data_IF_672313179714
#
_entry.id   IF_672313179714
#
_cell.length_a   1.000
_cell.length_b   1.000
_cell.length_c   1.000
_cell.angle_alpha   90.00
_cell.angle_beta   90.00
_cell.angle_gamma   90.00
#
_symmetry.space_group_name_H-M   'P 1'
#
loop_
_entity.id
_entity.type
_entity.pdbx_description
1 polymer ?
#
# COMPACT_ATOMS: atom_id res chain seq x y z
N UNK A 1 39.53 -25.18 -33.93
CA UNK A 1 38.74 -25.27 -32.97
C UNK A 1 38.68 -23.86 -32.29
N UNK A 2 37.71 -23.09 -32.62
CA UNK A 2 37.21 -21.84 -32.34
C UNK A 2 36.39 -21.70 -31.49
N UNK A 3 36.52 -20.72 -30.24
CA UNK A 3 35.71 -20.92 -29.46
C UNK A 3 34.51 -19.93 -29.62
N UNK A 4 33.63 -19.71 -29.71
CA UNK A 4 32.55 -18.71 -29.94
C UNK A 4 32.00 -18.07 -28.44
N UNK A 5 32.84 -17.09 -28.02
CA UNK A 5 32.48 -16.04 -26.80
C UNK A 5 30.97 -15.72 -27.16
N UNK A 6 29.97 -16.01 -26.79
CA UNK A 6 28.98 -14.96 -26.42
C UNK A 6 28.86 -14.71 -25.03
N UNK A 7 29.20 -13.15 -25.31
CA UNK A 7 29.27 -12.17 -24.06
C UNK A 7 28.25 -11.54 -24.14
N UNK A 8 27.12 -12.15 -23.24
CA UNK A 8 25.90 -11.40 -23.12
C UNK A 8 25.80 -10.40 -22.16
N UNK A 9 25.67 -9.01 -22.79
CA UNK A 9 25.37 -7.60 -22.29
C UNK A 9 24.81 -6.99 -21.42
N UNK A 10 24.33 -8.05 -19.99
CA UNK A 10 23.41 -7.74 -19.45
C UNK A 10 23.97 -6.28 -18.75
N UNK A 11 23.36 -5.33 -19.45
CA UNK A 11 23.41 -3.66 -19.07
C UNK A 11 22.22 -3.77 -17.72
N UNK A 12 22.99 -3.33 -16.89
CA UNK A 12 22.00 -2.72 -15.48
C UNK A 12 21.77 -1.45 -16.02
N UNK A 13 20.31 -1.22 -15.50
CA UNK A 13 19.84 -0.40 -15.91
C UNK A 13 20.43 0.60 -15.03
N UNK A 14 20.64 2.10 -15.87
CA UNK A 14 21.30 2.73 -15.23
C UNK A 14 19.92 3.58 -14.46
N UNK A 15 21.03 4.28 -13.22
CA UNK A 15 19.81 5.02 -12.18
C UNK A 15 18.86 5.87 -12.48
N UNK A 16 19.40 6.81 -13.62
CA UNK A 16 18.25 8.14 -14.51
C UNK A 16 17.01 6.85 -15.00
N UNK A 17 17.66 6.05 -15.32
CA UNK A 17 16.60 5.40 -16.08
C UNK A 17 15.10 4.41 -15.54
N UNK A 18 15.85 4.37 -14.47
CA UNK A 18 14.88 4.16 -13.05
C UNK A 18 14.30 4.73 -12.59
N UNK A 19 14.81 6.15 -12.30
CA UNK A 19 14.27 7.39 -11.83
C UNK A 19 13.23 7.87 -12.94
N UNK A 20 13.72 7.68 -13.82
CA UNK A 20 12.31 8.14 -15.51
C UNK A 20 11.28 7.34 -15.29
N UNK A 21 11.77 5.91 -15.18
CA UNK A 21 10.38 4.96 -14.74
C UNK A 21 9.57 4.95 -13.50
N UNK A 22 9.98 5.31 -12.83
CA UNK A 22 8.98 5.40 -11.73
C UNK A 22 8.26 7.07 -11.88
N UNK A 23 8.94 8.19 -12.22
CA UNK A 23 8.15 9.16 -12.42
C UNK A 23 6.90 9.02 -13.43
N UNK A 24 7.24 8.17 -14.63
CA UNK A 24 5.92 8.24 -15.65
C UNK A 24 4.85 7.18 -14.71
N UNK A 25 5.22 6.50 -13.76
CA UNK A 25 4.41 5.54 -13.37
C UNK A 25 3.23 6.27 -12.22
N UNK A 26 4.14 7.05 -11.45
CA UNK A 26 3.20 8.44 -10.65
C UNK A 26 2.93 9.09 -11.38
N UNK A 27 2.98 9.81 -12.35
CA UNK A 27 2.31 11.14 -13.08
C UNK A 27 1.03 10.00 -13.76
N UNK A 28 1.24 8.54 -14.28
CA UNK A 28 0.47 8.08 -15.03
C UNK A 28 -0.96 7.21 -14.09
N UNK A 29 0.00 6.95 -12.43
CA UNK A 29 -0.79 7.11 -11.91
C UNK A 29 -2.33 8.11 -11.55
N UNK A 30 -1.69 9.40 -11.46
CA UNK A 30 -1.96 10.66 -10.34
C UNK A 30 -3.22 11.29 -12.03
N UNK A 31 -2.89 10.60 -13.41
CA UNK A 31 -3.97 11.06 -14.82
C UNK A 31 -5.52 9.94 -14.43
N UNK A 32 -4.96 8.50 -14.05
CA UNK A 32 -5.48 7.44 -14.55
C UNK A 32 -6.68 7.60 -13.17
N UNK A 33 -6.21 8.45 -11.76
CA UNK A 33 -6.77 8.50 -10.85
C UNK A 33 -8.03 9.73 -10.81
N UNK A 34 -7.42 10.33 -11.91
CA UNK A 34 -8.57 11.97 -12.20
C UNK A 34 -9.46 11.61 -13.08
N UNK A 35 -9.39 10.87 -14.10
CA UNK A 35 -9.82 10.52 -15.50
C UNK A 35 -10.41 9.65 -15.35
N UNK A 36 -9.93 8.54 -14.59
CA UNK A 36 -10.13 7.09 -15.34
C UNK A 36 -9.55 6.54 -16.27
N UNK A 37 -9.28 5.26 -16.55
CA UNK A 37 -8.46 4.49 -17.49
C UNK A 37 -9.32 5.02 -19.01
N UNK A 38 -10.39 4.83 -19.30
CA UNK A 38 -11.12 5.04 -20.62
C UNK A 38 -10.38 6.35 -21.14
N UNK A 39 -10.77 7.59 -20.19
CA UNK A 39 -10.33 8.98 -20.86
C UNK A 39 -8.83 9.32 -20.81
N UNK A 40 -8.36 8.56 -19.76
CA UNK A 40 -6.60 9.18 -19.52
C UNK A 40 -6.13 8.93 -20.67
N UNK A 41 -5.18 9.86 -21.51
CA UNK A 41 -4.78 10.16 -22.74
C UNK A 41 -2.89 9.81 -22.19
N UNK A 42 -2.02 9.10 -23.28
CA UNK A 42 -0.93 8.80 -22.98
C UNK A 42 -0.10 10.67 -22.90
N UNK A 43 -0.61 11.45 -23.87
CA UNK A 43 -0.36 12.73 -24.23
C UNK A 43 0.27 13.07 -22.80
N UNK A 44 -1.11 13.35 -22.02
CA UNK A 44 -1.41 14.01 -20.64
C UNK A 44 -0.44 13.35 -19.75
N UNK A 45 -0.21 11.83 -19.30
CA UNK A 45 0.83 11.32 -19.01
C UNK A 45 2.06 11.67 -19.32
N UNK A 46 2.56 11.84 -20.11
CA UNK A 46 4.17 12.38 -20.12
C UNK A 46 3.89 14.06 -20.24
N UNK A 47 3.19 14.83 -20.24
CA UNK A 47 2.91 15.99 -20.14
C UNK A 47 3.32 16.13 -18.30
N UNK A 48 2.59 15.26 -17.40
CA UNK A 48 2.65 15.37 -16.38
C UNK A 48 3.90 14.51 -15.60
N UNK A 49 4.49 13.57 -16.24
CA UNK A 49 5.46 13.48 -15.86
C UNK A 49 7.13 14.06 -16.24
N UNK A 50 6.78 15.27 -17.19
CA UNK A 50 7.59 16.33 -17.49
C UNK A 50 8.42 15.19 -18.84
N UNK A 51 7.94 14.77 -19.45
CA UNK A 51 8.88 13.81 -20.69
C UNK A 51 8.77 13.82 -22.38
N UNK A 52 9.02 13.12 -22.64
CA UNK A 52 8.59 13.26 -24.36
C UNK A 52 7.51 11.83 -24.47
N UNK A 53 6.19 11.89 -24.75
CA UNK A 53 5.79 10.88 -25.46
C UNK A 53 5.69 9.90 -25.76
N UNK A 54 7.38 9.67 -26.70
CA UNK A 54 8.27 8.40 -27.19
C UNK A 54 8.99 7.83 -26.29
N UNK A 55 9.13 8.77 -25.08
CA UNK A 55 9.58 8.26 -23.21
C UNK A 55 9.06 7.55 -22.96
N UNK A 56 7.54 7.74 -23.03
CA UNK A 56 6.55 6.93 -22.00
C UNK A 56 6.36 5.53 -23.19
N UNK A 57 6.33 5.33 -24.14
CA UNK A 57 6.29 4.30 -25.07
C UNK A 57 7.65 3.47 -25.21
N UNK A 58 9.01 4.23 -25.14
CA UNK A 58 9.85 3.62 -24.41
C UNK A 58 10.34 2.54 -23.24
N UNK A 59 8.75 2.39 -22.71
CA UNK A 59 9.10 2.01 -21.28
C UNK A 59 7.62 1.32 -20.71
N UNK A 60 6.77 1.79 -22.00
CA UNK A 60 5.48 0.86 -21.79
C UNK A 60 5.23 0.96 -23.23
N UNK A 61 4.53 -0.70 -23.21
CA UNK A 61 4.58 -0.67 -25.28
C UNK A 61 3.07 -0.22 -25.33
N UNK A 62 2.42 -0.01 -24.35
CA UNK A 62 0.50 0.53 -24.12
C UNK A 62 -0.07 1.27 -23.11
N UNK A 63 -1.18 1.51 -23.52
CA UNK A 63 -1.81 2.51 -22.20
C UNK A 63 -1.96 1.24 -21.33
N UNK A 64 -2.53 -0.06 -21.50
CA UNK A 64 -3.19 -0.93 -20.73
C UNK A 64 -1.55 -1.56 -19.73
N UNK A 65 -0.64 -1.39 -20.26
CA UNK A 65 0.78 -2.14 -19.62
C UNK A 65 0.83 -0.95 -18.85
N UNK A 66 0.59 0.52 -19.37
CA UNK A 66 1.20 1.15 -18.21
C UNK A 66 0.49 1.33 -17.21
N UNK A 67 -0.91 1.55 -17.55
CA UNK A 67 -2.23 1.61 -16.29
C UNK A 67 -1.62 0.09 -15.20
N UNK A 68 -1.82 -1.08 -15.80
CA UNK A 68 -1.21 -2.11 -14.76
C UNK A 68 0.14 -2.02 -13.88
N UNK A 69 0.94 -1.71 -14.68
CA UNK A 69 2.48 -1.01 -14.15
C UNK A 69 2.15 0.18 -12.98
N UNK A 70 1.39 0.78 -13.13
CA UNK A 70 1.33 2.21 -12.37
C UNK A 70 0.46 1.80 -10.86
N UNK A 71 -0.58 0.62 -11.23
CA UNK A 71 -1.78 0.60 -10.24
C UNK A 71 -0.48 -0.72 -9.07
N UNK A 72 0.46 -1.25 -9.66
CA UNK A 72 1.51 -1.97 -9.62
C UNK A 72 2.32 -1.80 -8.62
N UNK A 73 2.94 -0.27 -8.67
CA UNK A 73 3.92 0.29 -8.45
C UNK A 73 3.20 0.81 -7.25
N UNK A 74 1.83 1.62 -7.08
CA UNK A 74 1.62 2.12 -5.72
C UNK A 74 1.22 1.12 -4.88
N UNK A 75 0.71 0.07 -5.38
CA UNK A 75 0.41 -1.32 -4.35
C UNK A 75 1.61 -1.60 -3.42
N UNK A 76 3.13 -1.63 -4.56
CA UNK A 76 3.87 -2.14 -3.41
C UNK A 76 4.36 -0.93 -2.68
N UNK A 77 4.37 0.30 -3.18
CA UNK A 77 4.69 1.17 -1.93
C UNK A 77 3.77 1.41 -0.71
N UNK A 78 2.49 1.11 -1.10
CA UNK A 78 1.97 1.18 -0.20
C UNK A 78 2.20 0.20 1.09
N UNK A 79 2.74 -1.04 0.81
CA UNK A 79 2.73 -2.41 1.29
C UNK A 79 4.07 -2.11 2.07
N UNK A 80 5.11 -1.49 1.23
CA UNK A 80 6.55 -0.88 1.66
C UNK A 80 5.93 -0.35 3.68
N UNK A 81 5.35 0.44 2.91
CA UNK A 81 5.10 1.93 3.81
C UNK A 81 4.28 0.95 5.12
N UNK A 82 3.23 0.04 5.03
CA UNK A 82 2.57 -0.61 5.91
C UNK A 82 3.73 -1.91 6.33
N UNK A 83 4.47 -2.03 6.23
CA UNK A 83 5.66 -2.96 6.63
C UNK A 83 6.65 -2.59 7.24
N UNK A 84 6.94 -1.49 7.11
CA UNK A 84 8.23 -0.33 7.63
C UNK A 84 7.14 0.00 8.90
N UNK A 85 5.70 0.21 9.12
CA UNK A 85 5.13 0.73 10.49
C UNK A 85 4.94 -0.14 11.25
N UNK A 86 4.85 -1.95 11.11
CA UNK A 86 4.89 -2.86 11.83
C UNK A 86 5.74 -3.21 12.05
N UNK A 87 6.90 -2.85 11.72
CA UNK A 87 8.55 -3.21 12.27
C UNK A 87 8.93 -2.39 12.92
N UNK A 88 8.23 -1.67 13.86
CA UNK A 88 7.93 -0.83 15.29
C UNK A 88 7.48 -1.37 16.18
N UNK A 89 7.36 -2.57 15.94
CA UNK A 89 6.75 -3.45 17.21
C UNK A 89 7.58 -4.22 17.29
N UNK A 90 8.87 -4.71 16.62
CA UNK A 90 9.92 -5.80 17.15
C UNK A 90 10.61 -5.23 18.56
N UNK A 91 10.93 -3.99 18.96
CA UNK A 91 10.78 -3.87 20.33
C UNK A 91 10.31 -2.75 21.17
N UNK A 92 9.32 -3.62 21.57
CA UNK A 92 8.16 -2.60 22.62
C UNK A 92 8.74 -2.79 23.66
N UNK A 93 9.22 -1.15 24.08
CA UNK A 93 9.80 -1.20 25.81
C UNK A 93 8.63 -1.51 26.49
N UNK A 94 8.83 -0.87 27.16
CA UNK A 94 7.47 -1.61 28.54
C UNK A 94 5.86 -1.03 28.30
N UNK A 95 6.16 0.22 27.92
CA UNK A 95 4.75 0.51 27.36
C UNK A 95 4.12 -0.53 26.23
N UNK A 96 3.48 -1.09 26.22
CA UNK A 96 2.76 -2.09 25.02
C UNK A 96 1.66 -1.50 24.24
N UNK A 97 0.37 -0.41 25.28
CA UNK A 97 -0.24 0.26 24.80
C UNK A 97 0.12 1.21 24.49
N UNK A 98 1.11 2.60 24.45
CA UNK A 98 1.57 3.43 23.86
C UNK A 98 1.90 2.67 22.38
N UNK A 99 2.55 1.67 21.95
CA UNK A 99 3.47 0.85 21.39
C UNK A 99 2.14 0.70 20.00
N UNK A 100 1.12 0.20 20.20
CA UNK A 100 0.19 -0.40 20.01
C UNK A 100 -0.47 0.74 19.42
N UNK A 101 -0.86 2.16 20.11
CA UNK A 101 -1.25 3.09 19.53
C UNK A 101 -0.55 3.59 18.43
N UNK A 102 0.88 3.96 18.56
CA UNK A 102 1.56 4.44 17.53
C UNK A 102 1.18 3.76 16.13
N UNK A 103 1.72 2.12 16.38
CA UNK A 103 1.66 1.58 15.10
C UNK A 103 0.53 1.67 14.32
N UNK A 104 -0.62 1.43 15.12
CA UNK A 104 -2.25 1.63 15.05
C UNK A 104 -2.32 2.99 13.95
N UNK A 105 -1.99 3.94 14.67
CA UNK A 105 -2.27 5.44 13.79
C UNK A 105 -1.59 5.12 12.50
N UNK A 106 -0.33 5.16 12.57
CA UNK A 106 0.61 5.33 11.36
C UNK A 106 -0.34 4.54 9.97
N UNK A 107 -0.68 2.59 10.42
CA UNK A 107 -1.30 1.87 9.70
C UNK A 107 -2.59 2.70 9.25
N UNK A 108 -3.52 3.37 9.95
CA UNK A 108 -4.44 3.97 9.97
C UNK A 108 -4.47 5.16 8.77
N UNK A 109 -3.21 5.98 8.95
CA UNK A 109 -2.90 7.38 8.03
C UNK A 109 -2.65 6.83 7.21
N UNK A 110 -1.63 5.53 6.42
CA UNK A 110 -1.27 4.52 5.35
C UNK A 110 -2.31 4.38 4.58
N UNK A 111 -3.63 3.63 5.26
CA UNK A 111 -5.05 3.46 4.77
C UNK A 111 -5.56 4.76 4.04
N UNK A 112 -5.82 6.08 4.84
CA UNK A 112 -6.68 6.83 5.10
C UNK A 112 -5.77 8.03 3.77
N UNK A 113 -4.82 7.31 3.55
CA UNK A 113 -4.15 8.60 2.65
C UNK A 113 -4.83 8.68 1.00
N UNK A 114 -4.22 9.95 0.61
CA UNK A 114 -4.92 10.33 -0.96
C UNK A 114 -4.45 8.86 -1.72
N UNK A 115 -3.15 8.72 -1.91
CA UNK A 115 -2.85 7.82 -3.12
C UNK A 115 -3.75 6.80 -2.34
N UNK A 116 -3.69 6.39 -1.40
CA UNK A 116 -4.26 4.89 -1.04
C UNK A 116 -5.64 5.04 -1.16
N UNK A 117 -6.44 5.96 -0.96
CA UNK A 117 -8.08 6.01 -1.21
C UNK A 117 -8.42 5.88 -2.76
N UNK A 118 -7.23 7.14 -3.61
CA UNK A 118 -7.29 6.95 -4.81
C UNK A 118 -6.87 5.32 -5.37
N UNK A 119 -6.15 4.95 -4.83
CA UNK A 119 -5.80 3.68 -5.54
C UNK A 119 -7.47 2.64 -5.37
N UNK A 120 -7.53 3.06 -4.42
CA UNK A 120 -9.01 1.92 -4.44
C UNK A 120 -10.08 2.11 -5.16
N UNK A 121 -10.31 3.40 -5.10
CA UNK A 121 -11.51 4.09 -6.41
C UNK A 121 -11.51 3.69 -7.62
N UNK A 122 -9.73 4.19 -7.87
CA UNK A 122 -9.29 3.60 -8.98
C UNK A 122 -9.81 2.32 -9.65
N UNK A 123 -9.04 1.39 -8.73
CA UNK A 123 -9.17 0.16 -9.09
C UNK A 123 -10.73 -0.79 -9.31
N UNK A 124 -12.06 -0.28 -7.95
CA UNK A 124 -13.28 -0.58 -7.87
C UNK A 124 -13.98 -0.07 -8.97
N UNK A 125 -13.20 1.43 -9.90
CA UNK A 125 -13.65 1.82 -10.84
C UNK A 125 -14.11 0.88 -11.81
N UNK A 126 -12.51 0.31 -11.89
CA UNK A 126 -11.99 -0.68 -13.26
C UNK A 126 -12.29 -2.20 -12.70
N UNK A 127 -12.94 -2.37 -12.02
CA UNK A 127 -12.87 -3.65 -11.61
C UNK A 127 -13.51 -4.73 -12.67
N UNK A 128 -14.48 -4.43 -13.47
CA UNK A 128 -15.09 -5.21 -14.44
C UNK A 128 -14.07 -4.83 -15.93
N UNK A 129 -13.28 -4.22 -16.03
CA UNK A 129 -12.37 -3.97 -16.84
C UNK A 129 -11.03 -4.99 -16.80
N UNK A 130 -11.08 -4.92 -15.65
CA UNK A 130 -9.80 -4.94 -15.05
C UNK A 130 -9.52 -5.77 -13.96
N UNK A 131 -10.21 -7.13 -13.62
CA UNK A 131 -10.83 -8.11 -12.55
C UNK A 131 -9.02 -8.27 -11.15
N UNK A 132 -8.15 -8.94 -12.38
CA UNK A 132 -6.95 -8.91 -11.67
C UNK A 132 -6.40 -7.91 -10.80
N UNK A 133 -6.84 -6.33 -10.82
CA UNK A 133 -6.03 -5.65 -10.34
C UNK A 133 -6.93 -5.26 -9.37
N UNK A 134 -7.82 -5.90 -8.63
CA UNK A 134 -8.32 -6.22 -7.10
C UNK A 134 -7.66 -7.31 -6.50
N UNK A 135 -7.15 -8.48 -6.94
CA UNK A 135 -6.27 -9.49 -6.46
C UNK A 135 -4.78 -8.30 -5.35
N UNK A 136 -4.44 -7.50 -6.29
CA UNK A 136 -3.10 -6.60 -5.76
C UNK A 136 -3.24 -5.94 -4.34
N UNK A 137 -4.88 -5.03 -4.80
CA UNK A 137 -5.48 -4.76 -3.64
C UNK A 137 -5.60 -5.49 -2.16
N UNK A 138 -6.17 -6.15 -2.50
CA UNK A 138 -6.54 -7.57 -1.34
C UNK A 138 -5.12 -7.70 -1.32
N UNK A 139 -4.23 -8.16 -1.51
CA UNK A 139 -2.60 -8.73 -1.14
C UNK A 139 -2.17 -7.53 -0.50
N UNK A 140 -2.09 -6.83 -0.52
CA UNK A 140 -1.70 -5.29 0.18
C UNK A 140 -2.00 -5.59 1.88
N UNK A 141 -3.80 -5.91 1.73
CA UNK A 141 -4.23 -6.16 2.79
C UNK A 141 -3.58 -7.59 3.67
N UNK A 142 -3.55 -8.49 3.22
CA UNK A 142 -3.31 -9.75 3.41
C UNK A 142 -1.75 -10.27 3.91
N UNK A 143 -1.09 -9.59 3.30
CA UNK A 143 0.99 -8.93 3.66
C UNK A 143 0.54 -8.29 4.67
N UNK A 144 0.08 -7.11 4.76
CA UNK A 144 0.07 -6.25 6.04
C UNK A 144 -0.74 -6.91 7.35
N UNK A 145 -1.43 -7.68 6.85
CA UNK A 145 -2.05 -8.44 8.50
C UNK A 145 -1.09 -10.01 8.52
N UNK A 146 -0.85 -10.32 7.74
CA UNK A 146 0.16 -11.82 8.04
C UNK A 146 1.83 -11.30 8.66
N UNK A 147 1.84 -10.23 8.15
CA UNK A 147 3.36 -9.24 8.88
C UNK A 147 3.03 -8.70 10.67
N UNK A 148 1.83 -8.64 10.63
CA UNK A 148 1.40 -7.92 11.87
C UNK A 148 1.41 -8.97 12.86
N UNK A 149 0.49 -10.08 12.39
CA UNK A 149 0.19 -11.51 12.78
C UNK A 149 1.86 -12.13 13.44
N UNK A 150 2.70 -12.24 12.59
CA UNK A 150 3.84 -12.33 13.07
C UNK A 150 4.71 -11.77 14.69
N UNK A 151 4.00 -9.93 14.51
CA UNK A 151 4.19 -9.62 15.19
C UNK A 151 3.77 -9.46 16.63
N UNK A 152 2.72 -9.90 16.56
CA UNK A 152 1.68 -9.88 17.64
C UNK A 152 2.00 -12.03 18.40
N UNK A 153 2.31 -12.54 17.66
CA UNK A 153 2.73 -13.72 18.05
C UNK A 153 4.00 -13.83 18.73
N UNK A 154 5.05 -12.77 18.21
CA UNK A 154 6.22 -12.05 19.02
C UNK A 154 5.91 -12.53 20.66
N UNK A 155 4.77 -11.04 20.74
CA UNK A 155 4.29 -10.24 21.48
C UNK A 155 3.64 -11.32 22.24
N UNK A 156 2.97 -12.44 22.44
CA UNK A 156 2.38 -13.38 22.70
C UNK A 156 3.21 -14.39 23.34
N UNK A 157 4.17 -14.88 22.76
CA UNK A 157 5.54 -15.64 23.08
C UNK A 157 6.00 -15.10 24.48
N UNK A 158 6.13 -13.41 24.31
CA UNK A 158 6.76 -13.20 25.17
C UNK A 158 6.06 -12.79 26.67
N UNK A 159 4.82 -13.47 26.59
CA UNK A 159 3.90 -13.12 27.65
C UNK A 159 3.06 -11.98 27.36
N UNK A 160 3.31 -10.91 27.00
CA UNK A 160 2.63 -9.26 26.91
C UNK A 160 1.29 -9.37 26.73
N UNK A 161 0.61 -10.72 25.21
CA UNK A 161 -0.75 -10.70 24.77
C UNK A 161 -1.03 -12.05 25.01
N UNK A 162 -2.51 -12.41 25.17
CA UNK A 162 -3.21 -13.55 25.33
C UNK A 162 -3.70 -14.14 23.80
N UNK A 163 -2.72 -14.22 23.06
CA UNK A 163 -3.30 -14.37 21.58
C UNK A 163 -3.14 -16.13 21.18
N UNK A 164 -4.02 -16.53 21.05
CA UNK A 164 -3.96 -18.26 20.22
C UNK A 164 -4.09 -18.06 19.20
N UNK A 165 -4.76 -17.28 18.22
CA UNK A 165 -4.37 -17.37 16.79
C UNK A 165 -4.01 -15.46 16.51
N UNK A 166 -2.59 -15.77 16.12
CA UNK A 166 -2.23 -14.29 15.60
C UNK A 166 -2.55 -13.78 14.15
N UNK A 167 -2.84 -14.20 13.70
CA UNK A 167 -3.24 -13.96 12.04
C UNK A 167 -4.91 -13.63 12.47
N UNK A 168 -5.46 -14.25 12.87
CA UNK A 168 -7.32 -14.05 13.06
C UNK A 168 -7.24 -12.33 14.15
N UNK A 169 -6.23 -12.70 15.18
CA UNK A 169 -6.15 -11.51 16.08
C UNK A 169 -5.24 -9.88 15.06
N UNK A 170 -4.37 -10.55 14.54
CA UNK A 170 -4.01 -9.49 13.27
C UNK A 170 -5.52 -9.09 12.15
N UNK A 171 -5.95 -9.38 11.70
CA UNK A 171 -7.14 -9.48 11.49
C UNK A 171 -8.01 -8.39 11.87
N UNK A 172 -8.54 -8.64 12.96
CA UNK A 172 -9.18 -8.24 13.86
C UNK A 172 -8.93 -6.62 14.29
N UNK A 173 -7.63 -6.91 14.79
CA UNK A 173 -6.61 -4.92 14.94
C UNK A 173 -7.14 -4.45 13.26
N UNK A 174 -6.95 -4.82 12.55
CA UNK A 174 -6.86 -4.07 11.07
C UNK A 174 -8.28 -3.38 10.76
N UNK A 175 -9.05 -4.86 11.01
CA UNK A 175 -10.86 -4.64 11.15
C UNK A 175 -11.10 -3.25 11.88
N UNK A 176 -11.00 -3.25 13.29
CA UNK A 176 -10.87 -2.16 14.36
C UNK A 176 -10.60 -0.86 14.20
N UNK A 177 -9.41 -0.56 13.40
CA UNK A 177 -8.82 0.22 12.24
C UNK A 177 -9.65 0.97 11.49
N UNK A 178 -9.94 0.11 10.43
CA UNK A 178 -10.31 0.72 9.31
C UNK A 178 -11.58 0.45 9.10
N UNK A 179 -12.76 -0.37 9.54
CA UNK A 179 -14.07 -0.30 9.41
C UNK A 179 -14.29 0.62 10.07
N UNK A 180 -14.14 1.45 11.27
CA UNK A 180 -14.76 2.96 11.19
C UNK A 180 -14.51 3.68 10.38
N UNK A 181 -13.49 4.05 9.98
CA UNK A 181 -12.79 4.74 8.86
C UNK A 181 -13.35 4.65 7.61
N UNK A 182 -13.76 3.86 7.09
CA UNK A 182 -14.68 3.48 6.02
C UNK A 182 -15.93 4.14 5.68
N UNK A 183 -16.71 4.51 6.90
CA UNK A 183 -17.82 5.15 6.84
C UNK A 183 -17.68 6.68 6.70
N UNK A 184 -16.43 7.03 7.22
CA UNK A 184 -15.93 8.53 7.32
C UNK A 184 -15.46 9.46 5.48
N UNK A 185 -14.90 8.07 4.92
CA UNK A 185 -14.30 8.11 4.21
C UNK A 185 -15.12 8.59 2.98
N UNK A 186 -16.02 8.31 3.04
CA UNK A 186 -17.24 7.77 2.13
C UNK A 186 -16.66 7.74 0.80
N UNK A 187 -16.71 6.48 0.79
CA UNK A 187 -15.78 5.37 -0.58
C UNK A 187 -14.62 6.56 -1.26
N UNK A 188 -13.87 7.06 0.20
CA UNK A 188 -12.52 7.14 -0.76
C UNK A 188 -12.72 8.64 -0.95
N UNK A 189 -13.67 9.29 -1.26
CA UNK A 189 -13.95 10.60 -1.64
C UNK A 189 -13.62 12.04 -0.93
N UNK A 190 -13.57 11.43 1.16
CA UNK A 190 -13.43 12.79 1.71
C UNK A 190 -11.81 12.29 2.76
N UNK A 191 -11.57 13.24 2.66
CA UNK A 191 -10.15 13.13 4.52
C UNK A 191 -10.98 13.13 5.62
N UNK A 192 -9.99 12.47 6.34
CA UNK A 192 -10.67 12.01 8.06
C UNK A 192 -9.48 12.84 8.65
N UNK A 193 -9.74 14.06 9.39
CA UNK A 193 -8.73 14.54 10.09
C UNK A 193 -8.13 14.08 11.32
N UNK A 194 -6.69 14.25 10.96
CA UNK A 194 -5.58 13.35 12.56
C UNK A 194 -6.59 13.54 13.84
N UNK A 195 -7.27 14.18 14.08
CA UNK A 195 -7.87 13.99 15.50
C UNK A 195 -8.74 12.86 15.64
N UNK A 196 -9.75 12.64 14.52
CA UNK A 196 -10.46 11.74 14.15
C UNK A 196 -9.71 10.39 14.20
N UNK A 197 -8.60 10.26 13.55
CA UNK A 197 -8.10 8.90 13.07
C UNK A 197 -7.11 8.57 14.82
N UNK A 198 -7.10 9.75 15.62
CA UNK A 198 -6.37 9.40 16.85
C UNK A 198 -7.23 8.90 17.61
N UNK A 199 -8.57 9.52 17.51
CA UNK A 199 -10.03 8.90 18.21
C UNK A 199 -10.29 7.16 17.85
N UNK A 200 -10.05 6.81 17.03
CA UNK A 200 -10.43 5.80 16.17
C UNK A 200 -9.07 4.65 16.68
N UNK A 201 -8.12 5.10 16.40
CA UNK A 201 -7.13 4.39 16.95
C UNK A 201 -6.77 4.47 18.30
N UNK A 202 -7.10 5.08 19.19
CA UNK A 202 -7.11 4.84 20.76
C UNK A 202 -8.39 3.70 20.79
N UNK A 203 -9.82 3.85 20.23
CA UNK A 203 -10.69 2.92 20.75
C UNK A 203 -10.50 1.69 20.30
N UNK A 204 -9.89 1.73 19.02
CA UNK A 204 -9.20 0.37 18.54
C UNK A 204 -8.19 0.14 19.59
N UNK A 205 -7.57 0.58 19.94
CA UNK A 205 -6.13 -0.54 20.68
C UNK A 205 -6.81 -0.65 22.06
N UNK A 206 -7.53 0.24 22.48
CA UNK A 206 -8.18 -0.16 23.96
C UNK A 206 -9.46 -1.20 23.29
N UNK A 207 -10.18 -1.83 22.63
CA UNK A 207 -10.91 -2.42 22.48
C UNK A 207 -10.21 -4.27 22.38
N UNK A 208 -8.78 -3.66 21.42
CA UNK A 208 -7.88 -5.17 21.11
C UNK A 208 -7.45 -5.33 22.83
N UNK A 209 -6.86 -4.28 23.19
CA UNK A 209 -6.51 -4.61 24.83
C UNK A 209 -7.02 -5.28 25.47
N UNK A 210 -8.67 -5.00 25.67
CA UNK A 210 -9.46 -6.00 26.69
C UNK A 210 -9.61 -6.94 26.18
N UNK A 211 -9.62 -7.72 24.76
CA UNK A 211 -9.42 -8.63 24.03
C UNK A 211 -8.68 -9.99 24.45
N UNK A 212 -7.16 -9.11 24.75
CA UNK A 212 -6.07 -9.28 23.89
C UNK A 212 -5.05 -9.49 25.20
N UNK A 213 -5.11 -8.55 25.57
CA UNK A 213 -4.27 -7.98 27.14
C UNK A 213 -3.86 -8.65 28.53
N UNK A 214 -2.24 -8.49 29.06
CA UNK A 214 -2.80 -9.43 29.92
C UNK A 214 -2.12 -8.62 31.20
#
# INVERSE_FOLDING_TARGET
>A
MTALQTSGNWQTPSRGRIDKQQAVLAAAFTVFARVGYAQARVDDIAAEAKVAKATVYNHFHDKESLFRQAVHSLSRTALAANLGVIEQLESPGDDLPARLREVGLQLLRCYCAEESRALRRLVSAEATQFPDLIDLVTEVSRRTTVALGDRLARLSLAGRLGIDDPEMAAGQFTALLAGPADGLLRLGTSPIPDTELRYLTDSAVATFLKAFGR
#
